data_IF_162424412515
#
_entry.id   IF_162424412515
#
_cell.length_a   1.000
_cell.length_b   1.000
_cell.length_c   1.000
_cell.angle_alpha   90.00
_cell.angle_beta   90.00
_cell.angle_gamma   90.00
#
_symmetry.space_group_name_H-M   'P 1'
#
loop_
_entity.id
_entity.type
_entity.pdbx_description
1 polymer ?
#
# COMPACT_ATOMS: atom_id res chain seq x y z
N UNK A 1 -11.72 13.68 11.18
CA UNK A 1 -10.57 12.86 10.00
C UNK A 1 -11.88 11.66 9.70
N UNK A 2 -12.65 10.97 9.14
CA UNK A 2 -13.19 9.85 8.88
C UNK A 2 -12.46 8.63 8.03
N UNK A 3 -11.72 7.90 9.11
CA UNK A 3 -11.14 7.04 8.00
C UNK A 3 -11.54 5.39 7.93
N UNK A 4 -10.58 4.36 6.94
CA UNK A 4 -11.35 2.94 7.26
C UNK A 4 -9.99 1.89 7.83
N UNK A 5 -9.80 1.43 8.74
CA UNK A 5 -8.73 0.70 8.79
C UNK A 5 -8.62 -0.74 7.87
N UNK A 6 -8.18 -1.25 7.26
CA UNK A 6 -8.49 -2.91 6.54
C UNK A 6 -7.40 -3.13 7.58
N UNK A 7 -7.91 -4.62 8.06
CA UNK A 7 -6.83 -5.53 8.77
C UNK A 7 -7.39 -6.55 8.24
N UNK A 8 -6.69 -8.01 8.38
CA UNK A 8 -6.96 -9.66 8.11
C UNK A 8 -5.43 -9.70 8.52
N UNK A 9 -5.58 -11.66 8.88
CA UNK A 9 -4.70 -11.96 9.08
C UNK A 9 -4.17 -12.87 8.46
N UNK A 10 -2.72 -12.74 8.13
CA UNK A 10 -1.63 -13.22 7.22
C UNK A 10 -1.39 -12.20 6.02
N UNK A 11 -0.56 -12.48 4.98
CA UNK A 11 0.05 -11.81 3.42
C UNK A 11 -1.33 -12.46 2.47
N UNK A 12 -1.54 -11.96 1.62
CA UNK A 12 -1.91 -12.20 0.33
C UNK A 12 -3.46 -13.25 0.69
N UNK A 13 -4.30 -12.65 1.93
CA UNK A 13 -5.28 -12.94 1.85
C UNK A 13 -6.87 -11.97 1.41
N UNK A 14 -6.07 -11.51 0.22
CA UNK A 14 -6.88 -10.43 -0.37
C UNK A 14 -7.47 -9.09 0.25
N UNK A 15 -6.80 -8.61 0.98
CA UNK A 15 -7.00 -7.22 1.98
C UNK A 15 -6.70 -6.10 0.74
N UNK A 16 -6.26 -5.90 -0.21
CA UNK A 16 -5.21 -5.02 -1.00
C UNK A 16 -6.98 -5.07 -2.12
N UNK A 17 -7.42 -6.11 -2.28
CA UNK A 17 -8.70 -6.61 -3.27
C UNK A 17 -9.66 -5.86 -2.84
N UNK A 18 -9.86 -5.99 -1.60
CA UNK A 18 -11.25 -5.31 -0.67
C UNK A 18 -10.97 -3.85 -1.03
N UNK A 19 -9.81 -3.67 -0.60
CA UNK A 19 -9.32 -1.78 0.00
C UNK A 19 -9.86 -1.12 -1.45
N UNK A 20 -9.22 -1.74 -2.17
CA UNK A 20 -9.42 -1.04 -3.94
C UNK A 20 -11.26 -0.93 -4.06
N UNK A 21 -11.98 -1.94 -3.97
CA UNK A 21 -13.77 -1.63 -4.04
C UNK A 21 -14.21 -0.80 -3.27
N UNK A 22 -13.67 -0.95 -1.88
CA UNK A 22 -14.37 -0.35 -0.95
C UNK A 22 -13.89 1.60 -0.89
N UNK A 23 -12.49 1.68 -1.98
CA UNK A 23 -11.98 3.10 -2.40
C UNK A 23 -13.11 3.01 -3.51
N UNK A 24 -12.73 2.33 -4.75
CA UNK A 24 -13.54 3.12 -5.94
C UNK A 24 -15.34 3.43 -5.38
N UNK A 25 -15.73 2.65 -4.29
CA UNK A 25 -17.57 2.94 -4.39
C UNK A 25 -17.61 3.86 -3.52
N UNK A 26 -16.39 4.44 -2.17
CA UNK A 26 -16.40 5.91 -1.37
C UNK A 26 -16.05 6.89 -2.43
N UNK A 27 -15.12 6.92 -3.32
CA UNK A 27 -14.83 7.91 -4.47
C UNK A 27 -15.80 8.56 -5.83
N UNK A 28 -17.03 7.61 -5.56
CA UNK A 28 -18.13 8.62 -5.99
C UNK A 28 -18.71 9.35 -5.46
N UNK A 29 -18.35 9.74 -4.11
CA UNK A 29 -19.58 10.49 -3.38
C UNK A 29 -18.42 11.49 -2.34
N UNK A 30 -17.15 11.20 -2.62
CA UNK A 30 -15.78 12.17 -1.45
C UNK A 30 -15.07 11.52 -2.02
N UNK A 31 -14.13 12.48 -1.96
CA UNK A 31 -12.55 12.45 -1.90
C UNK A 31 -11.64 11.79 -0.91
N UNK A 32 -11.16 10.55 -1.45
CA UNK A 32 -10.76 9.37 -0.88
C UNK A 32 -8.98 9.09 -0.96
N UNK A 33 -8.20 9.74 -0.38
CA UNK A 33 -6.93 9.50 0.20
C UNK A 33 -6.83 7.91 1.07
N UNK A 34 -5.96 6.85 0.42
CA UNK A 34 -5.02 5.38 0.73
C UNK A 34 -3.99 6.04 0.92
N UNK A 35 -4.15 4.97 2.03
CA UNK A 35 -2.92 4.86 2.36
C UNK A 35 -1.99 3.19 2.68
N UNK A 36 -0.79 3.11 2.34
CA UNK A 36 0.00 1.62 2.54
C UNK A 36 1.30 2.04 2.70
N UNK A 37 1.39 2.43 4.31
CA UNK A 37 2.84 2.89 4.27
C UNK A 37 4.06 1.81 4.34
N UNK A 38 4.03 0.53 4.55
CA UNK A 38 4.95 -0.90 4.62
C UNK A 38 4.28 -1.24 3.24
N UNK A 39 5.32 -2.37 2.47
CA UNK A 39 5.05 -3.18 1.42
C UNK A 39 6.10 -3.50 1.46
N UNK A 40 6.04 -5.30 1.17
CA UNK A 40 7.28 -6.01 1.29
C UNK A 40 7.04 -6.52 -0.17
N UNK A 41 8.10 -7.10 -0.59
CA UNK A 41 8.01 -8.35 -1.77
C UNK A 41 8.57 -7.76 -3.11
N UNK A 42 8.48 -5.73 -3.13
CA UNK A 42 8.36 -5.35 -3.89
C UNK A 42 9.57 -5.56 -5.20
N UNK A 43 9.21 -5.67 -6.53
CA UNK A 43 10.15 -5.64 -7.47
C UNK A 43 10.73 -4.54 -8.13
N UNK A 44 12.11 -4.87 -8.52
CA UNK A 44 12.44 -3.55 -9.11
C UNK A 44 12.65 -3.77 -10.57
N UNK A 45 11.80 -2.45 -11.02
CA UNK A 45 11.82 -2.17 -12.79
C UNK A 45 12.07 -1.13 -12.81
N UNK A 46 13.14 -0.88 -14.30
CA UNK A 46 13.76 0.51 -14.48
C UNK A 46 14.77 1.04 -13.42
N UNK A 47 15.26 0.35 -12.78
CA UNK A 47 16.26 0.65 -11.62
C UNK A 47 14.94 1.43 -10.09
N UNK A 48 14.22 1.27 -10.43
CA UNK A 48 12.99 1.50 -9.31
C UNK A 48 12.07 0.40 -8.82
N UNK A 49 11.78 0.67 -7.54
CA UNK A 49 11.23 -0.43 -6.73
C UNK A 49 9.36 0.08 -7.00
N UNK A 50 8.85 -1.55 -7.39
CA UNK A 50 7.24 -0.70 -7.67
C UNK A 50 6.55 -1.90 -6.84
N UNK A 51 5.82 -0.80 -6.01
CA UNK A 51 4.85 -1.13 -5.20
C UNK A 51 3.28 -1.57 -5.86
N UNK A 52 3.12 -2.95 -5.53
CA UNK A 52 2.36 -3.34 -6.70
C UNK A 52 0.76 -2.71 -5.54
N UNK A 53 0.80 -3.17 -4.46
CA UNK A 53 -0.43 -3.23 -3.89
C UNK A 53 -1.07 -1.30 -3.34
N UNK A 54 0.14 -0.42 -3.50
CA UNK A 54 -0.17 1.14 -3.19
C UNK A 54 -0.78 1.77 -4.78
N UNK A 55 0.05 0.78 -6.06
CA UNK A 55 -0.12 1.35 -6.98
C UNK A 55 -1.53 1.07 -7.17
N UNK A 56 -2.00 -0.18 -6.93
CA UNK A 56 -3.54 -0.31 -6.97
C UNK A 56 -4.33 0.68 -6.58
N UNK A 57 -4.09 0.54 -4.86
CA UNK A 57 -4.74 1.59 -4.45
C UNK A 57 -4.80 2.97 -4.65
N UNK A 58 -3.51 3.11 -5.13
CA UNK A 58 -3.77 4.82 -6.03
C UNK A 58 -4.61 4.90 -6.92
N UNK A 59 -4.49 3.96 -8.07
CA UNK A 59 -5.47 3.73 -9.40
C UNK A 59 -6.74 3.61 -9.16
N UNK A 60 -7.34 3.47 -7.89
CA UNK A 60 -8.94 3.08 -7.11
C UNK A 60 -8.98 4.74 -6.58
N UNK A 61 -8.56 5.01 -6.08
CA UNK A 61 -8.41 6.49 -5.33
C UNK A 61 -8.94 8.02 -6.47
N UNK A 62 -9.67 8.71 -6.02
CA UNK A 62 -10.12 10.12 -6.51
C UNK A 62 -9.09 10.90 -6.33
N UNK A 63 -7.63 10.84 -5.62
CA UNK A 63 -7.03 11.54 -5.39
C UNK A 63 -5.93 11.36 -5.80
N UNK A 64 -4.72 12.39 -6.34
CA UNK A 64 -3.46 12.06 -6.77
C UNK A 64 -2.58 12.53 -5.52
N UNK A 65 -2.01 11.35 -5.22
CA UNK A 65 -0.64 11.91 -4.14
C UNK A 65 0.00 11.13 -4.67
N UNK A 66 1.62 11.64 -4.75
CA UNK A 66 2.85 10.39 -4.99
C UNK A 66 3.10 9.87 -4.37
N UNK A 67 3.09 8.49 -4.77
CA UNK A 67 3.69 7.17 -4.78
C UNK A 67 4.19 6.66 -3.30
N UNK A 68 5.02 7.36 -3.03
CA UNK A 68 5.93 7.56 -1.51
C UNK A 68 5.25 8.38 -0.67
N UNK A 69 4.08 8.51 -0.77
CA UNK A 69 3.24 9.02 -0.25
C UNK A 69 2.17 8.51 0.56
N UNK A 70 1.88 7.62 -0.52
CA UNK A 70 1.17 6.35 -0.12
C UNK A 70 1.82 5.10 0.91
N UNK A 71 3.07 4.87 0.00
CA UNK A 71 4.01 4.06 0.55
C UNK A 71 5.80 4.35 0.35
N UNK A 72 5.43 4.83 2.04
CA UNK A 72 7.25 5.33 2.26
C UNK A 72 8.17 4.33 2.43
N UNK A 73 7.95 2.98 2.67
CA UNK A 73 8.74 2.25 2.70
C UNK A 73 8.54 1.15 2.13
N UNK A 74 9.37 0.22 1.44
CA UNK A 74 9.00 -0.35 -0.34
C UNK A 74 10.69 -1.06 0.09
N UNK A 75 9.96 -3.16 0.62
CA UNK A 75 11.42 -3.51 0.75
C UNK A 75 11.06 -5.00 -0.80
N UNK A 76 12.10 -5.27 -0.71
CA UNK A 76 12.35 -6.65 -1.81
C UNK A 76 12.17 -7.53 -1.17
N UNK A 77 12.27 -8.04 0.05
CA UNK A 77 11.66 -9.39 0.84
C UNK A 77 10.59 -9.63 1.18
N UNK A 78 10.18 -10.86 0.76
CA UNK A 78 9.12 -11.36 0.73
C UNK A 78 9.34 -11.75 2.22
N UNK A 79 8.65 -11.19 2.88
CA UNK A 79 8.65 -11.30 4.55
C UNK A 79 7.32 -10.20 4.99
N UNK A 80 7.08 -10.14 6.96
CA UNK A 80 6.75 -9.23 6.83
C UNK A 80 6.69 -7.59 7.13
N UNK A 81 6.36 -7.00 7.17
CA UNK A 81 7.03 -5.70 7.09
C UNK A 81 8.15 -5.66 8.25
N UNK A 82 8.21 -5.85 9.68
CA UNK A 82 8.73 -5.82 10.98
C UNK A 82 10.12 -6.78 10.55
N UNK A 83 9.96 -7.74 9.65
CA UNK A 83 11.27 -8.90 9.81
C UNK A 83 12.00 -7.81 7.98
N UNK A 84 11.15 -7.19 7.11
CA UNK A 84 12.38 -6.47 6.42
C UNK A 84 12.52 -5.40 6.56
N UNK A 85 12.44 -4.61 7.38
CA UNK A 85 12.68 -3.43 8.05
C UNK A 85 14.07 -3.45 8.98
N UNK A 86 13.74 -4.69 9.87
CA UNK A 86 15.03 -5.30 10.27
C UNK A 86 16.35 -5.76 9.17
N UNK A 87 15.83 -6.24 8.51
CA UNK A 87 16.94 -6.97 7.68
C UNK A 87 17.51 -6.00 6.25
N UNK A 88 16.72 -4.58 6.64
CA UNK A 88 17.26 -3.52 5.68
C UNK A 88 18.29 -2.59 6.40
N UNK A 89 17.85 -2.77 7.83
CA UNK A 89 18.50 -2.25 8.93
C UNK A 89 18.09 -0.43 8.98
N UNK A 90 16.33 -0.72 8.11
CA UNK A 90 15.51 0.95 8.44
C UNK A 90 14.39 0.74 9.86
N UNK A 91 14.29 1.66 10.39
CA UNK A 91 13.43 2.16 11.34
C UNK A 91 12.39 2.64 11.09
N UNK A 92 11.24 1.92 11.42
CA UNK A 92 9.61 2.18 10.84
C UNK A 92 8.95 2.48 11.28
#
# INVERSE_FOLDING_TARGET
MKGLFVSGSGTEVGKTFIAERLVRLLSKTRSVAVRKPIESDCKTLDEQLVTKDAVALQKASNVAEDINRICCYQFTQCCSGESASSASGVTI
#
